data_IF_634388893764
#
_entry.id   IF_634388893764
#
_cell.length_a   1.000
_cell.length_b   1.000
_cell.length_c   1.000
_cell.angle_alpha   90.00
_cell.angle_beta   90.00
_cell.angle_gamma   90.00
#
_symmetry.space_group_name_H-M   'P 1'
#
loop_
_entity.id
_entity.type
_entity.pdbx_description
1 polymer ?
#
# COMPACT_ATOMS: atom_id res chain seq x y z
N UNK A 1 8.04 -53.94 -3.90
CA UNK A 1 6.84 -53.32 -3.91
C UNK A 1 7.28 -51.98 -3.14
N UNK A 2 7.96 -51.11 -4.04
CA UNK A 2 8.36 -49.82 -3.65
C UNK A 2 7.49 -48.73 -3.74
N UNK A 3 6.37 -47.85 -2.74
CA UNK A 3 5.50 -47.19 -2.29
C UNK A 3 6.31 -46.03 -2.65
N UNK A 4 6.18 -45.25 -3.42
CA UNK A 4 7.05 -43.53 -3.56
C UNK A 4 5.70 -42.88 -2.75
N UNK A 5 6.03 -42.80 -1.81
CA UNK A 5 5.31 -41.05 -0.93
C UNK A 5 5.47 -40.13 -2.18
N UNK A 6 4.15 -40.09 -2.56
CA UNK A 6 4.13 -38.39 -3.56
C UNK A 6 4.57 -37.21 -1.96
N UNK A 7 5.34 -36.13 -2.07
CA UNK A 7 5.51 -35.07 -1.61
C UNK A 7 4.40 -33.92 -2.42
N UNK A 8 3.05 -34.09 -1.98
CA UNK A 8 2.63 -32.55 -2.71
C UNK A 8 3.41 -31.74 -2.10
N UNK A 9 3.77 -30.98 -2.98
CA UNK A 9 4.29 -29.46 -2.68
C UNK A 9 3.10 -28.69 -2.91
N UNK A 10 2.60 -28.26 -1.67
CA UNK A 10 1.52 -27.07 -1.46
C UNK A 10 2.42 -26.06 -2.22
N UNK A 11 2.03 -25.14 -3.33
CA UNK A 11 2.39 -23.78 -3.93
C UNK A 11 1.54 -23.33 -3.13
N UNK A 12 2.04 -22.61 -2.54
CA UNK A 12 1.75 -20.92 -2.33
C UNK A 12 0.71 -19.97 -3.36
N UNK A 13 -0.04 -19.21 -2.93
CA UNK A 13 -0.22 -18.48 -3.74
C UNK A 13 -0.42 -16.98 -3.09
N UNK A 14 -0.04 -16.05 -3.91
CA UNK A 14 -0.44 -14.40 -3.74
C UNK A 14 -1.27 -13.76 -4.06
N UNK A 15 -1.88 -13.21 -3.49
CA UNK A 15 -3.25 -12.41 -4.00
C UNK A 15 -3.69 -11.17 -3.31
N UNK A 16 -3.26 -10.37 -4.05
CA UNK A 16 -3.16 -8.71 -3.38
C UNK A 16 -4.14 -8.11 -3.90
N UNK A 17 -5.49 -7.63 -3.19
CA UNK A 17 -6.65 -6.62 -3.58
C UNK A 17 -6.29 -5.35 -3.04
N UNK A 18 -6.08 -3.71 -3.90
CA UNK A 18 -5.93 -2.82 -3.09
C UNK A 18 -8.06 -1.90 -3.10
N UNK A 19 -7.82 -1.01 -2.23
CA UNK A 19 -9.18 0.27 -2.34
C UNK A 19 -8.28 1.40 -2.12
N UNK A 20 -8.71 1.81 -3.01
CA UNK A 20 -8.44 3.91 -2.97
C UNK A 20 -8.90 4.71 -1.99
N UNK A 21 -8.28 5.98 -1.43
CA UNK A 21 -8.75 6.44 -0.55
C UNK A 21 -8.70 8.12 -1.49
N UNK A 22 -9.95 8.54 -0.93
CA UNK A 22 -9.32 10.57 -1.16
C UNK A 22 -8.51 11.21 -0.16
N UNK A 23 -7.91 12.08 -1.06
CA UNK A 23 -6.99 12.73 0.11
C UNK A 23 -7.85 13.15 1.16
N UNK A 24 -6.90 13.00 2.15
CA UNK A 24 -6.47 13.07 3.48
C UNK A 24 -7.90 12.60 3.84
N UNK A 25 -8.56 11.00 3.57
CA UNK A 25 -9.68 10.17 4.51
C UNK A 25 -8.96 9.02 4.72
N UNK A 26 -9.41 8.56 4.87
CA UNK A 26 -9.58 6.85 5.83
C UNK A 26 -11.29 6.33 5.23
N UNK A 27 -11.88 6.82 4.83
CA UNK A 27 -12.89 6.40 4.66
C UNK A 27 -13.06 5.45 3.31
N UNK A 28 -13.07 4.02 2.79
CA UNK A 28 -13.64 3.37 1.85
C UNK A 28 -14.76 3.88 1.13
N UNK A 29 -14.23 4.78 -0.20
CA UNK A 29 -15.66 5.09 -0.60
C UNK A 29 -15.69 4.46 -1.85
N UNK A 30 -17.04 3.72 -1.85
CA UNK A 30 -17.31 2.57 -2.86
C UNK A 30 -17.42 3.69 -4.34
N UNK A 31 -17.90 4.89 -4.25
CA UNK A 31 -17.96 5.64 -5.50
C UNK A 31 -16.56 6.46 -5.95
N UNK A 32 -15.36 5.93 -5.38
CA UNK A 32 -14.13 6.54 -5.96
C UNK A 32 -13.23 5.58 -6.57
N UNK A 33 -12.63 5.94 -7.58
CA UNK A 33 -12.27 4.89 -8.23
C UNK A 33 -12.69 3.78 -9.19
N UNK A 34 -11.84 2.30 -8.48
CA UNK A 34 -12.38 1.27 -9.05
C UNK A 34 -12.96 0.82 -7.64
N UNK A 35 -13.18 1.35 -6.48
CA UNK A 35 -13.45 0.68 -5.40
C UNK A 35 -14.72 0.00 -5.24
N UNK A 36 -15.57 0.01 -5.69
CA UNK A 36 -16.99 -1.00 -5.81
C UNK A 36 -16.80 -2.18 -6.45
N UNK A 37 -15.58 -2.20 -7.73
CA UNK A 37 -15.05 -3.68 -8.15
C UNK A 37 -14.18 -4.30 -7.06
N UNK A 38 -13.47 -3.75 -6.52
CA UNK A 38 -12.32 -4.08 -5.57
C UNK A 38 -13.01 -4.63 -4.55
N UNK A 39 -14.21 -3.99 -3.76
CA UNK A 39 -14.79 -4.64 -2.69
C UNK A 39 -15.67 -5.87 -3.20
N UNK A 40 -16.23 -6.07 -4.92
CA UNK A 40 -16.73 -6.74 -4.90
C UNK A 40 -15.89 -8.41 -5.20
N UNK A 41 -14.75 -7.90 -5.44
CA UNK A 41 -13.37 -8.99 -5.76
C UNK A 41 -12.87 -9.42 -4.37
N UNK A 42 -12.70 -8.64 -3.18
CA UNK A 42 -12.94 -9.17 -2.09
C UNK A 42 -13.30 -9.89 -1.85
N UNK A 43 -14.73 -9.78 -1.67
CA UNK A 43 -15.81 -10.73 -1.25
C UNK A 43 -16.14 -12.10 -2.07
N UNK A 44 -16.11 -12.16 -3.34
CA UNK A 44 -16.00 -12.98 -4.17
C UNK A 44 -14.71 -14.13 -3.71
N UNK A 45 -13.50 -13.34 -3.67
CA UNK A 45 -12.22 -14.01 -2.91
C UNK A 45 -12.60 -15.20 -1.85
N UNK A 46 -12.77 -14.58 -1.04
CA UNK A 46 -13.42 -14.96 0.61
C UNK A 46 -14.41 -16.16 0.37
N UNK A 47 -15.06 -15.63 -0.54
CA UNK A 47 -16.05 -16.59 -0.71
C UNK A 47 -15.96 -17.76 -1.65
N UNK A 48 -15.11 -17.66 -2.58
CA UNK A 48 -14.08 -19.13 -3.09
C UNK A 48 -13.41 -19.68 -2.38
N UNK A 49 -12.71 -19.08 -1.50
CA UNK A 49 -12.17 -19.67 -0.16
C UNK A 49 -12.98 -20.54 0.54
N UNK A 50 -14.07 -19.99 0.74
CA UNK A 50 -14.47 -20.38 2.21
C UNK A 50 -15.67 -21.84 1.62
N UNK A 51 -16.05 -22.00 -0.07
CA UNK A 51 -17.00 -23.17 -0.51
C UNK A 51 -15.24 -24.00 -0.97
N UNK A 52 -14.15 -24.21 -1.34
CA UNK A 52 -13.32 -25.06 -1.62
C UNK A 52 -12.47 -25.26 -0.10
N UNK A 53 -12.95 -26.69 0.20
CA UNK A 53 -12.29 -26.72 1.39
C UNK A 53 -10.53 -27.16 0.96
N UNK A 54 -10.54 -27.25 -0.29
CA UNK A 54 -8.82 -27.36 -0.36
C UNK A 54 -7.88 -26.55 -0.26
N UNK A 55 -8.20 -25.28 -0.25
CA UNK A 55 -7.57 -23.73 0.39
C UNK A 55 -8.02 -23.20 0.99
N UNK A 56 -6.54 -22.82 2.02
CA UNK A 56 -7.22 -22.60 3.12
C UNK A 56 -6.05 -20.90 3.33
N UNK A 57 -6.31 -20.09 4.00
CA UNK A 57 -5.76 -18.82 4.38
C UNK A 57 -4.89 -18.72 5.21
N UNK A 58 -3.78 -18.78 4.85
CA UNK A 58 -2.40 -19.19 6.23
C UNK A 58 -1.82 -17.77 6.37
N UNK A 59 -2.01 -16.81 5.73
CA UNK A 59 -1.49 -15.55 6.36
C UNK A 59 -2.37 -14.69 5.59
N UNK A 60 -3.24 -13.31 6.27
CA UNK A 60 -3.33 -11.98 5.44
C UNK A 60 -2.43 -10.48 6.29
N UNK A 61 -1.91 -10.48 4.92
CA UNK A 61 -0.87 -8.69 5.63
C UNK A 61 -2.09 -7.36 4.88
N UNK A 62 -2.05 -6.71 6.17
CA UNK A 62 -2.55 -5.70 5.64
C UNK A 62 -1.68 -4.60 5.78
N UNK A 63 -1.94 -3.74 4.55
CA UNK A 63 -0.86 -2.66 4.24
C UNK A 63 -1.75 -1.34 4.22
N UNK A 64 -1.35 -0.36 4.72
CA UNK A 64 -1.88 0.83 4.75
C UNK A 64 -1.00 2.04 4.08
N UNK A 65 -1.10 2.77 3.05
CA UNK A 65 -0.38 3.28 2.28
C UNK A 65 -1.00 5.14 2.30
N UNK A 66 0.32 6.19 2.05
CA UNK A 66 -0.02 7.71 2.15
C UNK A 66 0.91 8.39 1.17
N UNK A 67 0.36 9.29 0.11
CA UNK A 67 1.17 9.76 -0.42
C UNK A 67 1.93 11.18 0.61
N UNK A 68 3.62 11.15 0.04
CA UNK A 68 4.30 11.87 0.76
C UNK A 68 4.25 13.53 1.13
N UNK A 69 2.72 14.04 0.65
CA UNK A 69 2.18 15.36 0.94
C UNK A 69 2.40 16.06 2.07
N UNK A 70 1.94 15.05 2.69
CA UNK A 70 1.73 15.60 4.35
C UNK A 70 3.09 15.47 4.99
N UNK A 71 2.56 15.86 6.36
CA UNK A 71 3.37 15.86 7.36
C UNK A 71 3.91 14.17 8.01
N UNK A 72 4.88 13.63 8.26
CA UNK A 72 5.34 12.50 8.74
C UNK A 72 3.80 12.05 9.55
N UNK A 73 3.17 12.78 10.62
CA UNK A 73 2.66 12.41 11.46
C UNK A 73 1.23 11.93 10.84
N UNK A 74 0.74 12.84 9.83
CA UNK A 74 -0.49 12.92 9.25
C UNK A 74 -0.19 11.63 8.16
N UNK A 75 0.57 11.54 7.82
CA UNK A 75 0.64 10.18 6.63
C UNK A 75 1.11 8.87 7.49
N UNK A 76 1.60 8.51 8.19
CA UNK A 76 1.39 7.51 9.31
C UNK A 76 0.14 7.36 10.02
N UNK A 77 -0.99 8.39 10.52
CA UNK A 77 -2.33 8.50 10.40
C UNK A 77 -3.17 7.81 9.56
N UNK A 78 -3.24 8.50 8.40
CA UNK A 78 -3.58 8.08 7.28
C UNK A 78 -3.37 6.66 6.51
N UNK A 79 -1.94 6.27 6.47
CA UNK A 79 -2.01 4.81 6.17
C UNK A 79 -2.53 4.04 7.13
N UNK A 80 -2.67 4.58 8.71
CA UNK A 80 -3.17 3.51 9.88
C UNK A 80 -4.16 3.23 9.56
N UNK A 81 -4.95 3.91 9.37
CA UNK A 81 -6.19 5.25 9.34
C UNK A 81 -7.48 3.95 8.14
N UNK A 82 -6.82 3.83 6.99
CA UNK A 82 -6.54 3.14 5.94
C UNK A 82 -6.77 1.31 5.79
N UNK A 83 -5.67 1.28 6.63
CA UNK A 83 -5.21 0.17 6.80
C UNK A 83 -6.62 -0.76 7.92
N UNK A 84 -6.68 -0.06 8.66
CA UNK A 84 -7.82 -0.13 9.61
C UNK A 84 -9.21 -0.39 9.18
N UNK A 85 -8.81 0.96 7.96
CA UNK A 85 -10.90 0.50 7.15
C UNK A 85 -10.96 -0.53 6.34
N UNK A 86 -10.19 -0.90 6.03
CA UNK A 86 -9.68 -2.22 5.23
C UNK A 86 -9.96 -3.75 6.01
N UNK A 87 -9.28 -3.73 6.83
CA UNK A 87 -9.12 -4.86 7.85
C UNK A 87 -10.70 -4.68 8.19
N UNK A 88 -10.78 -4.17 9.21
CA UNK A 88 -13.02 -3.57 9.40
C UNK A 88 -14.04 -4.14 8.17
N UNK A 89 -13.41 -3.96 6.87
CA UNK A 89 -14.58 -4.28 6.09
C UNK A 89 -14.37 -5.51 5.44
N UNK A 90 -12.77 -6.38 5.40
CA UNK A 90 -12.94 -7.81 5.70
C UNK A 90 -13.46 -8.48 6.50
N UNK A 91 -13.50 -7.89 7.85
CA UNK A 91 -13.43 -8.91 9.48
C UNK A 91 -14.87 -8.26 8.78
N UNK A 92 -15.77 -7.92 8.26
CA UNK A 92 -17.50 -7.77 8.58
C UNK A 92 -17.96 -8.98 7.29
N UNK A 93 -17.02 -9.37 6.77
CA UNK A 93 -17.13 -10.43 5.35
C UNK A 93 -16.83 -11.82 6.29
N UNK A 94 -16.23 -11.77 6.84
CA UNK A 94 -15.49 -13.57 7.13
C UNK A 94 -14.82 -12.97 8.68
N UNK A 95 -14.83 -14.34 9.69
CA UNK A 95 -14.26 -14.10 10.72
C UNK A 95 -12.98 -15.03 10.26
N UNK A 96 -11.85 -13.78 10.96
CA UNK A 96 -10.39 -14.16 10.83
C UNK A 96 -9.57 -14.31 11.75
N UNK A 97 -8.92 -14.98 12.66
CA UNK A 97 -8.41 -15.44 13.83
C UNK A 97 -7.10 -14.12 13.43
N UNK A 98 -7.01 -13.67 14.55
CA UNK A 98 -6.05 -12.49 14.68
C UNK A 98 -4.34 -13.26 14.60
N UNK A 99 -4.25 -14.73 14.89
CA UNK A 99 -3.03 -15.00 14.53
C UNK A 99 -2.61 -15.42 13.14
N UNK A 100 -3.51 -15.17 11.74
CA UNK A 100 -3.61 -15.18 10.18
C UNK A 100 -2.98 -13.94 9.91
N UNK A 101 -3.18 -12.90 10.76
CA UNK A 101 -3.10 -11.33 10.43
C UNK A 101 -1.87 -10.60 10.53
N UNK A 102 -1.04 -9.45 9.56
CA UNK A 102 0.40 -8.91 10.19
C UNK A 102 -0.44 -7.94 9.48
N UNK A 103 0.00 -6.89 9.81
CA UNK A 103 -0.25 -5.57 9.43
C UNK A 103 1.21 -5.08 9.06
N UNK A 104 1.24 -4.11 8.03
CA UNK A 104 2.46 -3.07 7.86
C UNK A 104 2.99 -1.98 7.98
N UNK A 105 2.91 -1.44 8.84
CA UNK A 105 2.87 0.04 8.91
C UNK A 105 3.76 0.98 8.23
N UNK A 106 4.61 0.63 7.10
CA UNK A 106 5.09 1.31 6.31
C UNK A 106 4.42 2.71 5.90
N UNK A 107 3.95 3.59 6.20
CA UNK A 107 3.73 4.56 5.46
C UNK A 107 3.25 5.34 4.20
N UNK A 108 4.59 4.97 3.91
CA UNK A 108 5.27 5.90 2.87
C UNK A 108 5.62 4.47 1.94
N UNK A 109 4.91 4.22 0.64
CA UNK A 109 5.61 2.78 -0.39
C UNK A 109 6.80 3.57 -1.06
N UNK A 110 8.14 3.96 -0.53
CA UNK A 110 8.95 4.31 -1.38
C UNK A 110 9.26 3.01 -2.80
N UNK A 111 9.60 2.15 -2.36
CA UNK A 111 9.90 1.42 -3.66
C UNK A 111 8.73 0.82 -4.50
N UNK A 112 7.53 1.19 -4.15
CA UNK A 112 6.75 1.30 -5.35
C UNK A 112 6.48 2.71 -6.23
N UNK A 113 6.49 4.06 -5.50
CA UNK A 113 6.91 5.18 -5.95
C UNK A 113 8.51 4.96 -7.14
N UNK A 114 9.32 4.42 -6.25
CA UNK A 114 10.83 3.98 -7.17
C UNK A 114 10.45 3.57 -8.55
N UNK A 115 9.76 2.02 -8.29
CA UNK A 115 9.60 1.58 -9.57
C UNK A 115 8.81 2.27 -10.74
N UNK A 116 7.70 3.04 -10.12
CA UNK A 116 6.52 3.86 -11.13
C UNK A 116 7.36 4.98 -11.95
N UNK A 117 8.60 5.32 -10.90
CA UNK A 117 9.23 6.29 -12.06
C UNK A 117 10.19 6.15 -12.86
N UNK A 118 11.00 4.72 -12.63
CA UNK A 118 12.02 4.16 -13.71
C UNK A 118 11.06 3.89 -14.90
N UNK A 119 9.79 3.56 -14.80
CA UNK A 119 8.95 3.66 -16.04
C UNK A 119 8.52 4.15 -16.60
N UNK A 120 8.72 5.41 -16.29
CA UNK A 120 8.17 6.95 -16.38
C UNK A 120 8.77 7.95 -17.31
N UNK A 121 8.14 8.94 -17.66
CA UNK A 121 8.49 9.79 -18.72
C UNK A 121 9.36 11.01 -17.82
N UNK A 122 9.32 11.20 -16.19
CA UNK A 122 9.33 11.97 -15.18
C UNK A 122 10.95 13.07 -15.57
N UNK A 123 10.73 14.41 -15.13
CA UNK A 123 11.74 14.82 -15.56
C UNK A 123 12.75 14.79 -14.65
N UNK A 124 14.26 14.50 -14.91
CA UNK A 124 14.97 14.45 -13.64
C UNK A 124 15.01 13.40 -13.23
N UNK A 125 14.32 12.12 -14.22
CA UNK A 125 14.53 10.73 -13.43
C UNK A 125 15.27 10.55 -12.37
N UNK A 126 16.42 10.39 -12.93
CA UNK A 126 17.85 9.61 -12.59
C UNK A 126 18.00 10.47 -10.93
N UNK A 127 17.80 11.79 -11.22
CA UNK A 127 17.79 13.12 -9.64
C UNK A 127 16.97 11.91 -8.95
N UNK A 128 15.81 12.21 -9.28
CA UNK A 128 14.93 11.50 -8.31
C UNK A 128 15.22 10.66 -7.49
N UNK A 129 15.81 9.24 -8.57
CA UNK A 129 15.51 8.07 -8.27
C UNK A 129 16.96 7.55 -7.26
N UNK A 130 18.13 8.87 -7.87
CA UNK A 130 19.09 9.10 -6.65
C UNK A 130 18.46 9.37 -5.35
N UNK A 131 17.70 10.82 -4.93
CA UNK A 131 17.32 11.34 -4.00
C UNK A 131 16.44 10.08 -3.28
N UNK A 132 15.60 9.12 -3.52
CA UNK A 132 15.05 8.10 -3.47
C UNK A 132 15.81 7.09 -2.40
N UNK A 133 17.06 6.78 -3.09
CA UNK A 133 17.86 5.74 -2.44
C UNK A 133 19.05 6.43 -1.18
N UNK A 134 18.62 7.86 -1.26
CA UNK A 134 19.05 8.11 0.03
C UNK A 134 18.85 7.37 1.48
N UNK A 135 18.96 7.58 2.60
CA UNK A 135 18.79 7.21 3.76
C UNK A 135 17.54 8.21 4.33
N UNK A 136 16.83 7.48 5.11
CA UNK A 136 15.34 8.34 5.27
C UNK A 136 15.67 9.22 6.27
N UNK A 137 15.71 10.49 6.77
CA UNK A 137 16.07 11.32 7.99
C UNK A 137 14.70 11.97 8.55
N UNK A 138 13.93 11.96 9.23
CA UNK A 138 13.04 13.35 9.53
C UNK A 138 14.16 14.43 9.74
N UNK A 139 13.48 15.54 9.01
CA UNK A 139 14.35 16.34 9.41
C UNK A 139 12.96 17.75 9.69
N UNK A 140 12.72 18.56 10.51
CA UNK A 140 12.06 20.14 10.67
C UNK A 140 11.75 20.59 9.39
N UNK A 141 10.57 20.82 8.98
CA UNK A 141 10.47 21.67 7.56
C UNK A 141 9.20 22.96 7.61
N UNK A 142 9.85 24.15 7.67
CA UNK A 142 9.25 25.29 7.78
C UNK A 142 8.33 25.40 9.46
N UNK A 143 7.94 24.59 9.60
CA UNK A 143 7.59 25.00 11.51
C UNK A 143 8.66 23.57 12.45
N UNK A 144 8.85 24.02 13.69
CA UNK A 144 9.52 23.49 15.00
C UNK A 144 8.72 21.78 15.09
N UNK A 145 7.66 22.20 14.60
CA UNK A 145 6.56 20.72 14.75
C UNK A 145 5.86 19.62 13.28
N UNK A 146 7.06 20.29 12.45
CA UNK A 146 6.51 19.97 11.51
C UNK A 146 7.50 18.85 11.11
N UNK A 147 7.95 17.56 11.51
CA UNK A 147 8.93 16.35 10.96
C UNK A 147 7.95 15.96 9.24
N UNK A 148 8.98 16.14 8.61
CA UNK A 148 9.15 15.37 7.25
C UNK A 148 10.32 14.62 6.78
N UNK A 149 10.49 13.41 5.79
CA UNK A 149 11.58 12.82 5.28
C UNK A 149 12.16 13.99 4.29
N UNK A 150 13.45 13.52 4.48
CA UNK A 150 14.43 14.74 4.09
C UNK A 150 14.70 14.29 2.57
N UNK A 151 14.48 13.42 1.83
CA UNK A 151 13.98 13.23 0.84
C UNK A 151 12.78 14.03 -0.29
N UNK A 152 11.60 14.35 0.88
CA UNK A 152 10.69 14.64 0.38
C UNK A 152 11.12 16.51 0.34
N UNK A 153 11.86 16.91 1.07
CA UNK A 153 12.21 17.96 0.67
C UNK A 153 13.08 18.33 -0.44
N UNK A 154 14.16 17.56 -0.59
CA UNK A 154 14.73 17.91 -1.94
C UNK A 154 14.28 17.71 -2.93
N UNK A 155 13.19 16.80 -2.99
CA UNK A 155 12.11 16.70 -4.18
C UNK A 155 11.32 17.63 -4.37
N UNK A 156 10.90 18.53 -3.43
CA UNK A 156 10.07 19.94 -3.50
C UNK A 156 11.02 20.96 -4.09
N UNK A 157 12.62 21.04 -3.52
CA UNK A 157 13.40 21.88 -4.15
C UNK A 157 13.91 21.34 -5.40
N UNK A 158 13.69 20.38 -6.18
CA UNK A 158 14.48 20.06 -7.51
C UNK A 158 13.48 21.01 -8.91
N UNK A 159 14.54 21.46 -9.41
CA UNK A 159 13.90 22.15 -10.35
C UNK A 159 12.91 23.41 -10.67
N UNK A 160 13.18 24.11 -9.03
CA UNK A 160 12.11 25.14 -7.96
C UNK A 160 10.37 24.04 -7.93
N UNK A 161 10.70 22.81 -7.98
CA UNK A 161 9.34 22.51 -7.78
C UNK A 161 8.38 21.80 -8.55
N UNK A 162 8.97 22.21 -10.04
CA UNK A 162 8.41 21.63 -10.99
C UNK A 162 8.41 19.83 -10.88
N UNK A 163 9.39 19.52 -10.67
CA UNK A 163 9.48 17.98 -10.63
C UNK A 163 8.58 17.10 -9.75
N UNK A 164 8.66 17.96 -8.38
CA UNK A 164 7.37 17.53 -7.06
C UNK A 164 5.85 17.70 -7.91
N UNK A 165 5.56 18.92 -8.59
CA UNK A 165 4.51 19.29 -8.99
C UNK A 165 3.88 17.83 -10.02
N UNK A 166 4.88 17.13 -11.13
CA UNK A 166 5.15 16.83 -12.13
C UNK A 166 4.20 15.21 -11.02
N UNK A 167 5.42 14.88 -10.37
CA UNK A 167 4.93 13.64 -9.46
C UNK A 167 4.00 13.57 -8.71
N UNK A 168 3.27 14.54 -8.17
CA UNK A 168 2.01 14.46 -7.18
C UNK A 168 1.12 13.95 -8.55
N UNK A 169 1.04 14.47 -9.66
CA UNK A 169 0.07 14.58 -11.16
C UNK A 169 0.13 12.91 -11.56
N UNK A 170 1.57 12.73 -11.51
CA UNK A 170 1.67 11.44 -12.01
C UNK A 170 1.01 10.16 -11.24
N UNK A 171 1.75 10.48 -9.74
CA UNK A 171 2.15 9.17 -9.07
C UNK A 171 1.09 9.35 -7.57
N UNK A 172 0.88 10.22 -6.79
CA UNK A 172 0.25 10.29 -6.01
C UNK A 172 -1.16 9.89 -5.59
N UNK A 173 -1.92 10.21 -6.42
CA UNK A 173 -3.38 9.26 -6.27
C UNK A 173 -3.15 7.75 -5.41
N UNK A 174 -2.39 7.24 -6.46
CA UNK A 174 -2.48 5.70 -6.87
C UNK A 174 -1.77 5.42 -4.99
N UNK A 175 -0.98 6.48 -4.75
CA UNK A 175 -0.30 5.85 -3.60
C UNK A 175 -1.39 5.95 -1.94
N UNK A 176 -2.33 6.35 -2.07
CA UNK A 176 -3.33 6.60 -0.85
C UNK A 176 -4.55 5.92 -1.06
N UNK A 177 -3.96 4.41 -0.83
CA UNK A 177 -4.12 3.21 -1.16
C UNK A 177 -4.18 2.55 0.27
N UNK A 178 -4.83 1.19 0.15
CA UNK A 178 -4.94 0.30 1.47
C UNK A 178 -5.21 -1.21 0.96
N UNK A 179 -3.92 -2.29 0.71
CA UNK A 179 -4.07 -3.57 0.20
C UNK A 179 -4.14 -4.65 1.69
N UNK A 180 -4.49 -5.94 1.07
CA UNK A 180 -5.05 -6.94 1.44
C UNK A 180 -4.32 -7.85 1.03
N UNK A 181 -3.16 -8.43 1.23
CA UNK A 181 -2.72 -9.10 0.54
C UNK A 181 -3.09 -10.85 1.34
N UNK A 182 -3.74 -11.91 0.35
CA UNK A 182 -3.70 -13.25 1.09
C UNK A 182 -2.94 -14.18 0.28
N UNK A 183 -2.51 -15.10 1.35
CA UNK A 183 -1.47 -16.23 1.29
C UNK A 183 -3.02 -17.52 1.66
N UNK A 184 -2.49 -18.23 0.47
CA UNK A 184 -3.65 -19.54 0.66
C UNK A 184 -2.34 -20.75 0.28
#
# INVERSE_FOLDING_TARGET
LLFGVGIAHSQESRTEICVDFRVNSTVIDSAYSDNAARMQEIIEFLRNIHQDSTINIVEISFCGAASPEGSDQLNRKLARGRLSALEKFIRSEVDIPDSLITRNDSYIPWDYLKSQIEDSGLIHKDEVIAILEEESLLVDYHHPDTHIDNRIVKLKRLDNGKVWQQMNKLFFERMRNASAIFVT
#
